data_IF_844307503914
#
_entry.id   IF_844307503914
#
_cell.length_a   1.000
_cell.length_b   1.000
_cell.length_c   1.000
_cell.angle_alpha   90.00
_cell.angle_beta   90.00
_cell.angle_gamma   90.00
#
_symmetry.space_group_name_H-M   'P 1'
#
loop_
_entity.id
_entity.type
_entity.pdbx_description
1 polymer ?
#
# COMPACT_ATOMS: atom_id res chain seq x y z
N UNK A 1 73.77 -32.40 5.10
CA UNK A 1 72.32 -32.34 5.96
C UNK A 1 71.95 -31.50 4.94
N UNK A 2 70.93 -31.99 4.43
CA UNK A 2 70.11 -31.16 3.51
C UNK A 2 68.67 -30.71 4.47
N UNK A 3 68.44 -29.79 4.86
CA UNK A 3 67.31 -29.19 5.93
C UNK A 3 66.26 -29.02 4.09
N UNK A 4 65.17 -30.30 4.49
CA UNK A 4 63.64 -30.05 3.86
C UNK A 4 62.57 -28.78 3.96
N UNK A 5 63.13 -27.62 3.79
CA UNK A 5 62.81 -26.41 3.65
C UNK A 5 61.39 -26.02 2.19
N UNK A 6 60.75 -25.94 2.29
CA UNK A 6 59.99 -25.15 1.27
C UNK A 6 58.68 -26.51 0.80
N UNK A 7 58.01 -26.79 1.24
CA UNK A 7 56.56 -27.47 0.90
C UNK A 7 55.41 -26.84 1.72
N UNK A 8 55.46 -26.68 2.90
CA UNK A 8 54.53 -26.04 3.87
C UNK A 8 53.73 -24.17 3.35
N UNK A 9 54.82 -24.13 2.73
CA UNK A 9 54.69 -22.34 2.80
C UNK A 9 53.46 -21.98 1.90
N UNK A 10 53.46 -22.81 0.44
CA UNK A 10 51.88 -22.76 0.05
C UNK A 10 50.78 -23.39 0.43
N UNK A 11 51.01 -24.15 1.04
CA UNK A 11 49.57 -24.71 2.14
C UNK A 11 49.17 -23.49 2.73
N UNK A 12 50.16 -22.65 3.94
CA UNK A 12 49.18 -21.73 4.99
C UNK A 12 49.36 -20.58 3.86
N UNK A 13 49.32 -20.35 2.28
CA UNK A 13 49.40 -19.22 1.71
C UNK A 13 47.70 -19.64 1.39
N UNK A 14 47.15 -20.76 0.90
CA UNK A 14 46.24 -21.57 0.36
C UNK A 14 44.99 -21.31 1.80
N UNK A 15 44.81 -21.63 2.88
CA UNK A 15 44.70 -21.02 4.19
C UNK A 15 44.07 -20.27 4.15
N UNK A 16 44.96 -19.13 4.62
CA UNK A 16 45.16 -17.25 4.38
C UNK A 16 43.86 -17.23 3.43
N UNK A 17 44.49 -17.46 2.26
CA UNK A 17 43.10 -16.86 1.00
C UNK A 17 41.87 -17.69 1.14
N UNK A 18 41.53 -18.83 1.79
CA UNK A 18 40.43 -19.16 2.14
C UNK A 18 39.45 -18.56 3.35
N UNK A 19 40.14 -18.52 4.35
CA UNK A 19 40.06 -17.48 5.38
C UNK A 19 39.74 -15.94 4.84
N UNK A 20 40.25 -15.64 4.36
CA UNK A 20 40.34 -14.16 3.60
C UNK A 20 38.89 -14.38 2.90
N UNK A 21 38.77 -15.11 1.50
CA UNK A 21 37.32 -15.51 0.81
C UNK A 21 36.17 -15.65 1.79
N UNK A 22 36.25 -16.70 2.61
CA UNK A 22 35.28 -16.78 3.21
C UNK A 22 34.56 -15.38 4.28
N UNK A 23 35.75 -14.27 4.73
CA UNK A 23 35.23 -13.35 4.88
C UNK A 23 34.55 -12.55 4.22
N UNK A 24 35.23 -12.28 3.04
CA UNK A 24 35.12 -11.48 1.82
C UNK A 24 33.55 -12.21 1.51
N UNK A 25 33.16 -13.20 1.58
CA UNK A 25 31.75 -13.64 0.74
C UNK A 25 30.65 -13.90 2.10
N UNK A 26 31.16 -13.27 3.29
CA UNK A 26 30.08 -13.06 4.58
C UNK A 26 29.37 -11.45 4.04
N UNK A 27 30.76 -10.57 4.56
CA UNK A 27 30.51 -9.00 3.51
C UNK A 27 29.32 -9.21 2.78
N UNK A 28 29.67 -9.63 1.66
CA UNK A 28 29.02 -9.19 0.40
C UNK A 28 27.73 -10.16 0.65
N UNK A 29 27.39 -11.26 1.07
CA UNK A 29 26.27 -11.62 1.45
C UNK A 29 25.34 -11.23 2.39
N UNK A 30 25.80 -10.26 3.21
CA UNK A 30 25.33 -9.31 4.29
C UNK A 30 24.79 -7.89 3.36
N UNK A 31 25.30 -7.23 2.44
CA UNK A 31 25.09 -6.47 1.89
C UNK A 31 23.78 -6.97 0.27
N UNK A 32 24.55 -8.10 -0.11
CA UNK A 32 23.20 -8.45 -0.58
C UNK A 32 21.87 -8.62 0.19
N UNK A 33 21.78 -9.22 0.97
CA UNK A 33 20.51 -9.25 1.92
C UNK A 33 20.04 -8.10 2.02
N UNK A 34 20.66 -6.76 2.53
CA UNK A 34 20.37 -5.59 3.53
C UNK A 34 19.36 -4.86 1.62
N UNK A 35 20.29 -4.89 0.92
CA UNK A 35 19.61 -4.61 -0.57
C UNK A 35 18.52 -5.25 -0.99
N UNK A 36 18.28 -6.58 -0.97
CA UNK A 36 16.67 -7.37 -1.26
C UNK A 36 15.82 -7.37 -0.17
N UNK A 37 16.21 -6.99 0.98
CA UNK A 37 14.94 -6.37 1.81
C UNK A 37 14.71 -4.62 1.56
N UNK A 38 15.70 -4.34 1.24
CA UNK A 38 15.51 -2.59 1.11
C UNK A 38 14.26 -2.61 -0.60
N UNK A 39 14.51 -3.50 -1.41
CA UNK A 39 14.05 -3.88 -2.60
C UNK A 39 12.75 -4.43 -2.72
N UNK A 40 12.24 -5.34 -1.41
CA UNK A 40 10.68 -5.84 -1.22
C UNK A 40 10.07 -4.88 -0.73
N UNK A 41 10.64 -4.00 0.27
CA UNK A 41 10.08 -3.02 0.74
C UNK A 41 9.81 -1.76 -0.31
N UNK A 42 10.25 -1.50 -1.19
CA UNK A 42 10.24 -0.60 -2.12
C UNK A 42 9.30 -1.03 -3.21
N UNK A 43 9.19 -2.18 -3.38
CA UNK A 43 8.45 -2.83 -4.61
C UNK A 43 6.82 -2.99 -3.64
N UNK A 44 6.75 -3.17 -2.27
CA UNK A 44 5.42 -2.91 -2.02
C UNK A 44 5.19 -1.63 -1.37
N UNK A 45 5.90 -0.51 -1.50
CA UNK A 45 5.57 0.80 -1.10
C UNK A 45 5.40 1.22 -3.00
N UNK A 46 5.68 0.75 -3.91
CA UNK A 46 5.30 1.06 -5.31
C UNK A 46 4.07 0.21 -5.98
N UNK A 47 3.60 -0.86 -4.96
CA UNK A 47 2.01 -1.86 -5.32
C UNK A 47 1.31 -0.78 -4.23
N UNK A 48 1.60 -0.46 -3.22
CA UNK A 48 0.18 0.17 -2.24
C UNK A 48 0.15 2.04 -3.44
N UNK A 49 0.92 2.41 -4.16
CA UNK A 49 0.82 3.36 -4.81
C UNK A 49 -0.03 3.24 -6.06
N UNK A 50 0.18 2.40 -6.54
CA UNK A 50 -1.08 1.86 -7.53
C UNK A 50 -2.20 1.78 -7.68
N UNK A 51 -2.09 0.70 -6.21
CA UNK A 51 -3.49 0.28 -5.51
C UNK A 51 -4.39 1.75 -4.85
N UNK A 52 -3.38 2.51 -5.01
CA UNK A 52 -4.20 3.94 -4.21
C UNK A 52 -4.42 5.03 -5.40
N UNK A 53 -3.87 4.86 -6.86
CA UNK A 53 -4.54 5.13 -8.22
C UNK A 53 -5.08 4.76 -8.88
N UNK A 54 -5.53 3.22 -7.96
CA UNK A 54 -6.70 2.39 -9.26
C UNK A 54 -7.62 2.81 -8.07
N UNK A 55 -7.73 3.31 -7.02
CA UNK A 55 -9.05 3.75 -5.87
C UNK A 55 -9.25 5.07 -7.00
N UNK A 56 -8.15 6.34 -7.42
CA UNK A 56 -8.79 7.22 -7.73
C UNK A 56 -9.80 7.07 -9.05
N UNK A 57 -8.84 6.37 -9.74
CA UNK A 57 -9.80 5.80 -10.94
C UNK A 57 -11.10 5.13 -10.87
N UNK A 58 -11.23 4.69 -9.65
CA UNK A 58 -12.10 4.09 -9.69
C UNK A 58 -13.37 5.24 -9.08
N UNK A 59 -13.06 6.22 -8.03
CA UNK A 59 -13.65 7.29 -7.60
C UNK A 59 -13.91 7.90 -8.57
N UNK A 60 -13.31 8.48 -9.46
CA UNK A 60 -13.87 8.84 -11.07
C UNK A 60 -14.28 8.65 -11.95
N UNK A 61 -14.23 7.57 -11.93
CA UNK A 61 -15.24 6.77 -12.93
C UNK A 61 -16.85 5.89 -12.14
N UNK A 62 -17.10 6.66 -10.94
CA UNK A 62 -17.99 6.57 -10.00
C UNK A 62 -18.65 8.05 -10.31
N UNK A 63 -17.76 9.66 -9.93
CA UNK A 63 -18.41 10.66 -10.39
C UNK A 63 -18.65 10.70 -11.88
N UNK A 64 -18.02 10.22 -12.13
CA UNK A 64 -18.28 10.24 -13.96
C UNK A 64 -19.55 9.29 -14.32
N UNK A 65 -19.76 8.44 -13.51
CA UNK A 65 -20.96 7.88 -13.72
C UNK A 65 -22.11 8.12 -12.99
N UNK A 66 -22.25 9.71 -11.83
CA UNK A 66 -23.53 10.02 -11.39
C UNK A 66 -23.46 11.32 -12.16
N UNK A 67 -22.68 12.27 -12.81
CA UNK A 67 -22.47 12.58 -14.11
C UNK A 67 -23.17 12.45 -15.34
N UNK A 68 -23.14 11.09 -15.93
CA UNK A 68 -23.37 10.62 -16.40
C UNK A 68 -25.45 10.07 -16.60
N UNK A 69 -25.92 10.07 -15.33
CA UNK A 69 -27.29 9.46 -15.14
C UNK A 69 -27.67 10.43 -14.28
N UNK A 70 -27.38 12.26 -15.25
CA UNK A 70 -28.72 13.41 -14.78
C UNK A 70 -29.69 13.12 -14.01
N UNK A 71 -30.91 12.57 -14.34
CA UNK A 71 -32.25 11.66 -13.96
C UNK A 71 -32.32 10.44 -12.91
N UNK A 72 -31.19 9.81 -12.26
CA UNK A 72 -31.51 8.92 -11.15
C UNK A 72 -31.44 9.00 -9.42
N UNK A 73 -31.97 9.67 -8.90
CA UNK A 73 -32.66 9.82 -7.48
C UNK A 73 -31.33 8.93 -6.28
N UNK A 74 -30.60 8.20 -7.11
CA UNK A 74 -29.87 7.45 -6.17
C UNK A 74 -28.52 8.38 -6.26
N UNK A 75 -27.50 9.05 -5.15
CA UNK A 75 -26.60 9.38 -4.92
C UNK A 75 -25.45 8.78 -4.73
N UNK A 76 -24.98 8.46 -5.99
CA UNK A 76 -23.73 7.23 -6.03
C UNK A 76 -22.12 7.71 -5.64
N UNK A 77 -22.09 8.57 -5.47
CA UNK A 77 -20.72 9.35 -5.16
C UNK A 77 -21.22 10.09 -3.76
N UNK A 78 -20.36 9.82 -2.70
CA UNK A 78 -20.72 10.66 -1.41
C UNK A 78 -20.32 11.34 -1.51
N UNK A 79 -21.38 12.54 -0.80
CA UNK A 79 -20.62 13.89 -0.69
C UNK A 79 -20.09 14.58 1.23
N UNK A 80 -20.40 13.71 1.82
CA UNK A 80 -20.04 13.45 3.39
C UNK A 80 -18.74 13.70 3.56
N UNK A 81 -17.93 14.79 4.51
CA UNK A 81 -17.10 15.12 4.50
C UNK A 81 -16.42 14.27 5.79
N UNK A 82 -15.75 14.02 6.33
CA UNK A 82 -15.04 13.54 7.64
C UNK A 82 -15.45 11.45 7.67
N UNK A 83 -15.73 11.25 6.88
CA UNK A 83 -15.90 9.66 6.46
C UNK A 83 -15.46 9.58 5.20
N UNK A 84 -14.98 8.10 5.50
CA UNK A 84 -14.51 7.19 4.67
C UNK A 84 -14.89 5.99 4.51
N UNK A 85 -14.95 5.57 2.89
CA UNK A 85 -15.85 4.70 2.15
C UNK A 85 -14.68 3.98 1.69
N UNK A 86 -15.18 2.84 1.40
CA UNK A 86 -14.67 1.56 0.87
C UNK A 86 -15.00 1.50 -1.09
N UNK A 87 -13.95 1.46 -1.58
CA UNK A 87 -14.09 1.32 -2.98
C UNK A 87 -14.55 -0.16 -3.34
N UNK A 88 -15.13 -0.53 -3.77
CA UNK A 88 -15.83 -1.52 -3.86
C UNK A 88 -15.97 -1.89 -5.84
N UNK A 89 -16.03 -3.05 -6.01
CA UNK A 89 -16.38 -3.69 -7.31
C UNK A 89 -17.22 -4.78 -7.59
N UNK A 90 -18.45 -4.87 -8.27
CA UNK A 90 -19.56 -5.95 -8.69
C UNK A 90 -19.36 -6.13 -9.62
N UNK A 91 -19.47 -6.91 -10.36
CA UNK A 91 -19.56 -7.54 -11.64
C UNK A 91 -19.16 -6.17 -13.15
N UNK A 92 -18.36 -5.69 -12.71
CA UNK A 92 -17.62 -4.80 -13.28
C UNK A 92 -18.60 -3.22 -13.53
N UNK A 93 -19.00 -3.38 -12.30
CA UNK A 93 -19.13 -1.71 -11.86
C UNK A 93 -18.59 -1.24 -10.97
N UNK A 94 -18.40 -0.32 -10.84
CA UNK A 94 -17.60 0.26 -9.31
C UNK A 94 -18.51 1.12 -8.88
N UNK A 95 -18.83 0.46 -7.36
CA UNK A 95 -19.30 1.50 -6.53
C UNK A 95 -18.29 1.62 -5.05
N UNK A 96 -19.33 1.91 -4.39
CA UNK A 96 -18.45 2.05 -3.00
C UNK A 96 -19.00 0.96 -2.10
N UNK A 97 -18.99 0.19 -1.08
CA UNK A 97 -19.60 -1.14 0.02
C UNK A 97 -20.57 -0.38 0.50
N UNK A 98 -21.60 -1.28 0.18
CA UNK A 98 -22.99 -1.06 0.77
C UNK A 98 -22.80 -1.83 1.83
N UNK A 99 -23.48 -1.02 3.13
CA UNK A 99 -23.82 -1.83 4.61
C UNK A 99 -24.72 -2.90 4.68
N UNK A 100 -25.15 -3.51 5.80
CA UNK A 100 -26.26 -4.42 5.75
C UNK A 100 -27.78 -3.10 6.23
N UNK A 101 -27.48 -2.08 6.60
CA UNK A 101 -28.80 -1.02 6.40
C UNK A 101 -28.23 -0.17 5.00
N UNK A 102 -29.65 -0.32 4.35
CA UNK A 102 -29.12 0.69 2.98
C UNK A 102 -28.44 2.08 3.21
N UNK A 103 -27.23 2.09 2.43
CA UNK A 103 -26.41 2.86 2.96
C UNK A 103 -25.13 2.50 2.37
N UNK A 104 -23.95 3.58 1.61
CA UNK A 104 -22.92 2.93 2.10
C UNK A 104 -22.17 3.42 3.55
N UNK A 105 -21.14 1.77 3.55
CA UNK A 105 -20.17 1.82 4.58
C UNK A 105 -20.10 2.89 4.59
N UNK A 106 -19.56 3.67 6.08
CA UNK A 106 -19.07 5.16 6.67
C UNK A 106 -18.47 4.91 8.06
N UNK A 107 -17.08 4.94 7.82
CA UNK A 107 -15.48 4.98 8.36
C UNK A 107 -15.48 6.57 9.19
N UNK A 108 -15.86 6.98 10.31
CA UNK A 108 -15.60 8.24 10.74
C UNK A 108 -13.96 7.91 10.60
N UNK A 109 -13.44 9.17 10.39
CA UNK A 109 -11.43 9.47 9.97
C UNK A 109 -11.16 9.89 11.97
N UNK A 110 -12.16 10.01 12.83
CA UNK A 110 -11.42 10.54 13.71
C UNK A 110 -11.35 9.34 15.06
N UNK A 111 -11.71 8.18 14.21
CA UNK A 111 -12.06 6.91 15.27
C UNK A 111 -10.52 6.38 15.75
N UNK A 112 -10.63 5.81 16.88
CA UNK A 112 -9.02 5.78 17.54
C UNK A 112 -8.42 4.12 16.73
N UNK A 113 -9.52 3.45 16.19
CA UNK A 113 -9.57 2.06 16.21
C UNK A 113 -9.90 1.97 14.49
N UNK A 114 -9.94 3.01 13.95
CA UNK A 114 -10.24 3.25 12.23
C UNK A 114 -9.73 2.44 11.48
N UNK A 115 -8.09 1.68 11.50
CA UNK A 115 -7.85 0.77 11.13
C UNK A 115 -8.20 -0.87 11.12
N UNK A 116 -8.37 -1.16 12.73
CA UNK A 116 -8.96 -2.51 12.15
C UNK A 116 -10.54 -2.19 11.78
N UNK A 117 -11.12 -1.16 11.61
CA UNK A 117 -12.76 -0.78 10.66
C UNK A 117 -12.01 -0.79 9.64
N UNK A 118 -10.89 -0.80 9.00
CA UNK A 118 -10.54 -0.55 7.11
C UNK A 118 -10.39 -1.93 6.80
N UNK A 119 -9.76 -2.78 7.53
CA UNK A 119 -9.52 -4.08 7.50
C UNK A 119 -10.61 -4.70 7.66
N UNK A 120 -11.19 -5.35 8.49
CA UNK A 120 -12.90 -5.74 8.58
C UNK A 120 -14.06 -5.44 6.99
N UNK A 121 -13.55 -4.48 6.86
CA UNK A 121 -14.64 -3.73 5.73
C UNK A 121 -13.89 -3.95 4.40
N UNK A 122 -12.57 -4.24 4.29
CA UNK A 122 -11.93 -4.57 2.59
C UNK A 122 -12.77 -5.04 1.66
N UNK A 123 -12.56 -4.69 0.38
CA UNK A 123 -12.98 -5.02 -0.46
C UNK A 123 -11.99 -6.56 -0.99
N UNK A 124 -12.84 -7.44 -1.28
CA UNK A 124 -11.97 -8.73 -1.79
C UNK A 124 -11.06 -8.36 -3.34
N UNK A 125 -11.06 -7.34 -3.49
CA UNK A 125 -10.41 -6.51 -4.95
C UNK A 125 -9.24 -7.08 -4.37
N UNK A 126 -8.48 -6.35 -3.56
CA UNK A 126 -6.88 -6.57 -2.88
C UNK A 126 -6.82 -7.80 -1.90
N UNK A 127 -6.30 -9.00 -2.02
CA UNK A 127 -6.21 -9.99 -1.16
C UNK A 127 -5.64 -9.99 0.18
N UNK A 128 -4.77 -9.09 -0.16
CA UNK A 128 -3.23 -8.44 1.28
C UNK A 128 -3.74 -7.36 1.25
N UNK A 129 -4.46 -6.71 0.43
CA UNK A 129 -4.67 -4.67 0.92
C UNK A 129 -5.92 -4.36 1.37
N UNK A 130 -5.94 -3.37 1.98
CA UNK A 130 -7.18 -2.22 1.99
C UNK A 130 -6.65 -1.35 1.78
N UNK A 131 -8.10 -0.87 0.92
CA UNK A 131 -8.31 0.33 0.24
C UNK A 131 -9.39 0.96 0.43
N UNK A 132 -8.87 2.24 1.25
CA UNK A 132 -10.64 2.92 1.51
C UNK A 132 -10.13 4.52 1.11
N UNK A 133 -11.23 5.36 0.31
CA UNK A 133 -11.18 6.41 0.53
C UNK A 133 -12.08 7.24 1.50
N UNK A 134 -11.30 8.53 2.00
CA UNK A 134 -12.02 9.55 3.00
C UNK A 134 -11.98 11.15 2.35
N UNK A 135 -13.14 11.33 1.86
CA UNK A 135 -13.65 12.93 1.70
C UNK A 135 -12.71 13.91 2.81
N UNK A 136 -11.90 14.53 2.53
CA UNK A 136 -11.21 15.85 3.49
C UNK A 136 -12.58 17.16 3.36
N UNK A 137 -12.86 17.62 2.23
CA UNK A 137 -13.36 18.68 1.59
C UNK A 137 -14.44 18.38 0.48
N UNK A 138 -15.28 19.27 0.55
CA UNK A 138 -16.53 19.07 -0.95
C UNK A 138 -16.55 20.59 -1.50
N UNK A 139 -16.32 20.99 -2.67
CA UNK A 139 -17.23 21.75 -2.83
C UNK A 139 -18.54 21.91 -3.79
N UNK A 140 -19.66 22.16 -2.81
CA UNK A 140 -21.05 21.59 -3.58
C UNK A 140 -21.80 22.90 -4.55
N UNK A 141 -20.59 24.03 -3.99
CA UNK A 141 -21.47 25.41 -4.00
C UNK A 141 -21.37 26.26 -5.89
N UNK A 142 -20.11 25.65 -6.40
CA UNK A 142 -18.79 25.98 -7.15
C UNK A 142 -18.77 24.86 -8.46
N UNK A 143 -17.63 25.00 -8.88
CA UNK A 143 -16.96 23.84 -9.92
C UNK A 143 -17.02 22.84 -8.62
N UNK A 144 -17.73 21.68 -9.11
CA UNK A 144 -18.28 20.44 -8.01
C UNK A 144 -17.26 19.35 -7.87
N UNK A 145 -16.39 19.32 -7.06
CA UNK A 145 -14.82 18.83 -6.95
C UNK A 145 -14.82 18.53 -5.23
N UNK A 146 -14.18 17.14 -5.38
CA UNK A 146 -13.84 16.74 -3.86
C UNK A 146 -12.47 16.19 -4.01
N UNK A 147 -11.81 16.40 -2.44
CA UNK A 147 -10.61 16.31 -2.13
C UNK A 147 -10.84 15.14 -1.45
N UNK A 148 -9.92 14.03 -1.86
CA UNK A 148 -10.13 12.51 -1.11
C UNK A 148 -9.09 12.45 -0.69
N UNK A 149 -8.52 11.46 0.42
CA UNK A 149 -7.47 10.97 0.99
C UNK A 149 -7.57 9.50 0.60
N UNK A 150 -6.98 8.69 -0.23
CA UNK A 150 -6.66 7.63 -0.11
C UNK A 150 -5.88 6.86 0.75
N UNK A 151 -6.24 5.31 1.50
CA UNK A 151 -5.55 5.01 2.19
C UNK A 151 -5.40 3.60 2.11
N UNK A 152 -4.19 3.53 1.88
CA UNK A 152 -3.32 1.65 1.67
C UNK A 152 -2.94 1.55 2.43
N UNK A 153 -3.04 0.08 2.85
CA UNK A 153 -2.38 -0.61 3.93
C UNK A 153 -2.15 -2.37 3.57
N UNK A 154 -1.21 -2.53 4.07
CA UNK A 154 -0.46 -4.54 4.41
C UNK A 154 -1.91 -4.89 5.48
N UNK A 155 -2.86 -5.67 5.32
CA UNK A 155 -3.65 -6.03 6.26
C UNK A 155 -2.49 -7.40 6.83
N UNK A 156 -1.82 -7.97 6.85
CA UNK A 156 -0.84 -8.67 7.70
C UNK A 156 0.49 -7.61 8.70
N UNK A 157 0.08 -6.59 8.45
CA UNK A 157 1.49 -5.42 8.97
C UNK A 157 0.63 -4.63 9.88
N UNK A 158 1.04 -3.78 10.76
CA UNK A 158 0.49 -2.85 11.91
C UNK A 158 0.55 -1.41 11.43
N UNK A 159 1.18 -1.01 10.33
CA UNK A 159 1.15 0.08 9.18
C UNK A 159 1.39 1.31 10.09
N UNK A 160 2.55 1.09 11.15
CA UNK A 160 2.56 2.38 11.95
C UNK A 160 4.09 3.00 11.29
N UNK A 161 4.87 2.28 10.95
CA UNK A 161 6.11 2.53 10.60
C UNK A 161 6.63 1.87 9.57
N UNK A 162 7.50 2.39 8.88
CA UNK A 162 8.55 1.21 8.22
C UNK A 162 9.74 1.07 8.91
N UNK A 163 9.52 -0.22 9.20
CA UNK A 163 10.34 -1.09 10.02
C UNK A 163 11.21 -2.31 9.08
N UNK A 164 11.90 -3.31 9.45
CA UNK A 164 12.00 -4.59 8.99
C UNK A 164 11.03 -5.49 8.88
N UNK A 165 10.22 -5.39 9.87
CA UNK A 165 8.92 -5.98 9.58
C UNK A 165 7.47 -5.78 9.26
N UNK A 166 7.62 -4.34 9.80
CA UNK A 166 6.33 -3.49 8.90
C UNK A 166 6.33 -2.00 7.92
N UNK A 167 5.45 -2.21 7.43
CA UNK A 167 5.88 -0.79 5.90
C UNK A 167 4.71 -0.53 6.50
N UNK A 168 4.61 1.49 6.35
CA UNK A 168 3.76 2.23 6.40
C UNK A 168 2.82 2.18 5.74
N UNK A 169 1.34 2.65 6.44
CA UNK A 169 0.14 2.44 5.40
C UNK A 169 1.01 3.52 4.62
N UNK A 170 0.41 3.48 3.08
CA UNK A 170 0.28 4.79 2.01
C UNK A 170 -0.87 5.95 1.80
N UNK A 171 -0.90 6.54 1.99
CA UNK A 171 -1.51 8.14 1.90
C UNK A 171 -1.22 8.82 0.29
N UNK A 172 -2.57 9.33 0.09
CA UNK A 172 -2.06 9.43 -1.20
C UNK A 172 -3.33 10.53 -1.74
N UNK A 173 -2.92 12.42 -1.98
CA UNK A 173 -4.39 12.93 -2.22
C UNK A 173 -4.32 13.39 -3.47
N UNK A 174 -5.78 13.47 -3.86
CA UNK A 174 -6.40 13.45 -5.40
C UNK A 174 -7.47 14.22 -5.19
N UNK A 175 -7.89 14.88 -6.12
CA UNK A 175 -9.07 15.69 -6.75
C UNK A 175 -9.67 14.83 -7.37
N UNK A 176 -10.67 14.84 -7.55
CA UNK A 176 -12.03 14.33 -7.92
C UNK A 176 -12.94 15.13 -8.45
N UNK A 177 -13.23 15.02 -9.61
CA UNK A 177 -14.53 16.30 -10.45
C UNK A 177 -15.74 15.60 -9.90
N UNK A 178 -16.54 16.21 -9.59
CA UNK A 178 -18.13 15.49 -8.95
C UNK A 178 -19.14 16.52 -10.22
#
# INVERSE_FOLDING_TARGET
MKVKKLKALGFIEILISLVVAGIVSAVFLTIASKTMKSLIQTERIEYMARIAMDGVNIAQEIANQEKAQLIGDEELFPKQTGFCFVPFREDSVYSFKQGEEEGMITISDELPNKRELFIENASDMYSDYFLVMCIEDTDVDGTSWANVKFIVGDIKVAGEQTTDTDVRDFTYYAIIDL
#
